data_IF_118215532233
#
_entry.id   IF_118215532233
#
_cell.length_a   1.000
_cell.length_b   1.000
_cell.length_c   1.000
_cell.angle_alpha   90.00
_cell.angle_beta   90.00
_cell.angle_gamma   90.00
#
_symmetry.space_group_name_H-M   'P 1'
#
loop_
_entity.id
_entity.type
_entity.pdbx_description
1 polymer ?
#
# COMPACT_ATOMS: atom_id res chain seq x y z
N UNK A 1 10.93 20.36 0.93
CA UNK A 1 10.35 19.74 1.38
C UNK A 1 8.78 20.40 1.72
N UNK A 2 8.28 19.40 0.99
CA UNK A 2 7.03 19.34 0.88
C UNK A 2 6.25 19.91 2.14
N UNK A 3 5.61 21.32 1.91
CA UNK A 3 4.80 21.97 2.76
C UNK A 3 3.50 21.39 3.37
N UNK A 4 3.70 20.30 3.97
CA UNK A 4 2.29 19.56 4.67
C UNK A 4 1.63 20.71 5.31
N UNK A 5 0.91 20.83 5.77
CA UNK A 5 -0.03 21.72 6.96
C UNK A 5 -0.75 20.55 7.56
N UNK A 6 0.24 21.26 9.23
CA UNK A 6 0.66 20.15 10.27
C UNK A 6 0.25 20.68 11.14
N UNK A 7 -0.11 20.61 11.93
CA UNK A 7 -0.39 20.81 14.01
C UNK A 7 0.32 19.26 14.83
N UNK A 8 0.94 19.88 15.92
CA UNK A 8 1.46 19.43 16.78
C UNK A 8 0.81 18.74 17.94
N UNK A 9 0.10 17.33 18.29
CA UNK A 9 -0.24 17.49 19.70
C UNK A 9 0.45 17.34 20.63
N UNK A 10 0.82 18.17 22.09
CA UNK A 10 1.51 17.37 23.05
C UNK A 10 0.97 17.15 24.34
N UNK A 11 2.09 16.16 24.79
CA UNK A 11 1.48 16.01 25.99
C UNK A 11 1.56 17.24 27.32
N UNK A 12 1.49 16.66 28.47
CA UNK A 12 1.97 18.01 29.60
C UNK A 12 3.30 17.92 29.88
N UNK A 13 3.81 17.43 29.53
CA UNK A 13 5.61 17.66 29.80
C UNK A 13 5.96 18.46 28.38
N UNK A 14 4.90 18.38 27.50
CA UNK A 14 5.43 19.54 26.02
C UNK A 14 6.29 18.66 25.25
N UNK A 15 5.95 17.14 25.27
CA UNK A 15 6.37 16.36 24.70
C UNK A 15 5.61 16.11 23.03
N UNK A 16 6.25 15.79 21.84
CA UNK A 16 5.17 15.76 20.74
C UNK A 16 4.36 14.33 21.50
N UNK A 17 3.26 14.02 21.15
CA UNK A 17 2.30 12.94 20.94
C UNK A 17 2.25 12.40 19.53
N UNK A 18 1.58 13.68 19.02
CA UNK A 18 0.84 13.60 17.23
C UNK A 18 0.76 14.48 16.37
N UNK A 19 0.78 14.11 15.10
CA UNK A 19 0.75 14.84 14.49
C UNK A 19 -0.60 15.13 13.89
N UNK A 20 -1.27 16.26 13.85
CA UNK A 20 -2.72 15.94 13.06
C UNK A 20 -2.17 17.33 11.57
N UNK A 21 -2.86 16.19 10.63
CA UNK A 21 -3.05 16.77 9.66
C UNK A 21 -4.14 16.79 9.26
N UNK A 22 -5.06 17.44 7.65
CA UNK A 22 -6.47 17.55 6.96
C UNK A 22 -6.57 15.94 6.96
N UNK A 23 -7.77 15.68 6.89
CA UNK A 23 -7.90 14.38 6.32
C UNK A 23 -7.48 14.06 4.85
N UNK A 24 -7.97 14.98 4.05
CA UNK A 24 -7.42 14.93 2.65
C UNK A 24 -6.43 14.70 2.47
N UNK A 25 -4.78 15.17 3.04
CA UNK A 25 -3.56 15.45 2.89
C UNK A 25 -3.42 13.96 3.69
N UNK A 26 -4.15 13.00 3.98
CA UNK A 26 -3.77 12.21 4.81
C UNK A 26 -3.91 10.96 3.98
N UNK A 27 -5.11 11.01 3.37
CA UNK A 27 -5.47 10.05 2.33
C UNK A 27 -4.88 10.05 0.76
N UNK A 28 -3.98 11.53 0.47
CA UNK A 28 -3.55 11.44 -0.63
C UNK A 28 -1.81 11.03 -0.18
N UNK A 29 -1.62 10.89 1.02
CA UNK A 29 -0.36 10.58 1.66
C UNK A 29 -0.46 8.48 1.54
N UNK A 30 -1.34 8.16 1.83
CA UNK A 30 -1.76 6.51 1.89
C UNK A 30 -2.01 6.08 0.39
N UNK A 31 -2.47 6.91 -0.38
CA UNK A 31 -2.74 7.02 -2.04
C UNK A 31 -0.98 7.13 -2.70
N UNK A 32 -0.28 7.98 -2.32
CA UNK A 32 0.56 7.46 -2.65
C UNK A 32 1.97 6.72 -2.06
N UNK A 33 1.88 6.51 -1.35
CA UNK A 33 2.45 5.11 -0.49
C UNK A 33 1.87 3.66 -1.31
N UNK A 34 0.36 3.78 -0.99
CA UNK A 34 -0.28 2.42 -1.94
C UNK A 34 0.11 2.27 -3.18
N UNK A 35 0.54 3.24 -3.95
CA UNK A 35 0.66 2.98 -5.48
C UNK A 35 2.00 3.12 -5.73
N UNK A 36 3.12 3.58 -5.07
CA UNK A 36 4.51 3.35 -5.17
C UNK A 36 4.42 1.72 -4.99
N UNK A 37 3.93 1.41 -3.47
CA UNK A 37 3.97 -0.19 -3.22
C UNK A 37 3.65 -1.12 -4.27
N UNK A 38 2.51 -1.03 -5.31
CA UNK A 38 2.10 -1.52 -5.86
C UNK A 38 3.24 -1.50 -7.75
N UNK A 39 3.32 -0.26 -7.34
CA UNK A 39 4.06 0.07 -8.71
C UNK A 39 5.82 -0.59 -8.47
N UNK A 40 6.44 -1.26 -7.30
CA UNK A 40 7.36 -2.17 -7.13
C UNK A 40 6.91 -3.51 -7.27
N UNK A 41 5.94 -3.88 -6.68
CA UNK A 41 5.20 -5.68 -6.92
C UNK A 41 4.96 -5.91 -8.55
N UNK A 42 4.84 -4.41 -8.92
CA UNK A 42 4.65 -4.81 -10.84
C UNK A 42 6.19 -4.96 -11.12
N UNK A 43 6.96 -4.25 -10.50
CA UNK A 43 8.06 -3.74 -11.18
C UNK A 43 8.86 -5.93 -11.05
N UNK A 44 8.92 -6.18 -10.00
CA UNK A 44 9.72 -7.67 -9.48
C UNK A 44 8.41 -8.50 -10.22
N UNK A 45 7.19 -8.48 -10.76
CA UNK A 45 7.58 -9.47 -11.61
C UNK A 45 7.32 -9.08 -13.25
N UNK A 46 7.92 -8.28 -13.69
CA UNK A 46 7.90 -7.45 -14.97
C UNK A 46 8.46 -8.46 -15.86
N UNK A 47 9.43 -9.56 -15.53
CA UNK A 47 10.36 -10.17 -16.29
C UNK A 47 9.01 -11.72 -16.44
N UNK A 48 7.95 -11.92 -15.80
CA UNK A 48 7.32 -12.98 -15.29
C UNK A 48 6.88 -13.50 -16.53
N UNK A 49 6.24 -14.71 -16.76
CA UNK A 49 5.56 -14.89 -17.89
C UNK A 49 4.27 -14.40 -18.04
N UNK A 50 4.05 -13.62 -18.94
CA UNK A 50 2.63 -13.39 -19.37
C UNK A 50 1.55 -14.42 -19.56
N UNK A 51 0.78 -14.58 -18.72
CA UNK A 51 -0.67 -15.78 -19.03
C UNK A 51 -2.02 -14.88 -19.78
N UNK A 52 -2.14 -15.62 -20.59
CA UNK A 52 -3.61 -15.61 -21.05
C UNK A 52 -4.71 -16.03 -19.94
N UNK A 53 -5.86 -14.58 -20.12
CA UNK A 53 -6.59 -14.83 -19.03
C UNK A 53 -7.28 -15.80 -18.84
N UNK A 54 -7.50 -16.97 -19.35
CA UNK A 54 -8.20 -18.46 -19.31
C UNK A 54 -6.62 -19.10 -18.31
N UNK A 55 -5.27 -19.04 -18.31
CA UNK A 55 -4.30 -19.18 -17.72
C UNK A 55 -4.43 -18.71 -16.35
N UNK A 56 -4.21 -17.66 -16.51
CA UNK A 56 -4.29 -16.98 -15.15
C UNK A 56 -5.70 -17.29 -14.36
N UNK A 57 -6.52 -17.67 -14.74
CA UNK A 57 -7.41 -17.87 -14.43
C UNK A 57 -7.22 -19.27 -13.52
N UNK A 58 -6.96 -20.47 -14.75
CA UNK A 58 -6.63 -22.05 -14.07
C UNK A 58 -5.54 -21.72 -12.81
N UNK A 59 -4.68 -21.04 -13.07
CA UNK A 59 -3.42 -20.40 -12.20
C UNK A 59 -3.29 -19.99 -10.87
N UNK A 60 -4.44 -19.47 -10.67
CA UNK A 60 -5.37 -19.04 -9.28
C UNK A 60 -5.92 -19.59 -8.90
N UNK A 61 -7.26 -20.62 -9.42
CA UNK A 61 -7.72 -21.71 -9.12
C UNK A 61 -6.74 -22.55 -8.00
N UNK A 62 -5.49 -23.20 -9.19
CA UNK A 62 -4.82 -23.66 -8.59
C UNK A 62 -3.90 -23.20 -6.94
N UNK A 63 -3.67 -22.48 -7.26
CA UNK A 63 -3.38 -21.45 -5.87
C UNK A 63 -4.43 -21.67 -4.63
N UNK A 64 -5.92 -21.27 -4.96
CA UNK A 64 -6.62 -22.00 -3.77
C UNK A 64 -6.75 -22.74 -3.37
N UNK A 65 -6.51 -24.13 -4.79
CA UNK A 65 -7.01 -25.14 -3.97
C UNK A 65 -5.42 -25.72 -2.88
N UNK A 66 -4.59 -25.28 -3.27
CA UNK A 66 -2.83 -25.62 -2.98
C UNK A 66 -2.75 -24.89 -1.48
N UNK A 67 -3.51 -23.43 -1.19
CA UNK A 67 -3.46 -23.14 0.07
C UNK A 67 -4.75 -23.20 1.15
N UNK A 68 -5.92 -24.38 0.76
CA UNK A 68 -6.94 -24.98 1.08
C UNK A 68 -6.85 -26.14 1.55
N UNK A 69 -5.65 -27.02 2.27
CA UNK A 69 -5.31 -27.45 2.42
C UNK A 69 -5.04 -27.61 3.99
N UNK A 70 -5.91 -27.28 5.15
CA UNK A 70 -5.84 -27.18 6.78
C UNK A 70 -5.76 -26.00 7.01
#
# INVERSE_FOLDING_TARGET
MLDIPKQYVFDEQHRPLAVQIPIAIYNQIEEILENFGLAKLMQEVDDDELLSGDEAYSYYQSLKLQNVES
#
